data_IF_649850034505
#
_entry.id   IF_649850034505
#
_cell.length_a   1.000
_cell.length_b   1.000
_cell.length_c   1.000
_cell.angle_alpha   90.00
_cell.angle_beta   90.00
_cell.angle_gamma   90.00
#
_symmetry.space_group_name_H-M   'P 1'
#
loop_
_entity.id
_entity.type
_entity.pdbx_description
1 polymer ?
#
# COMPACT_ATOMS: atom_id res chain seq x y z
N UNK A 1 10.26 31.92 -20.19
CA UNK A 1 8.79 31.59 -19.70
C UNK A 1 8.74 31.70 -18.20
N UNK A 2 7.70 32.36 -18.02
CA UNK A 2 7.33 33.01 -16.68
C UNK A 2 6.58 32.07 -16.00
N UNK A 3 7.14 30.97 -15.07
CA UNK A 3 5.80 30.23 -14.28
C UNK A 3 4.84 31.23 -13.41
N UNK A 4 3.80 30.85 -13.47
CA UNK A 4 2.72 31.72 -12.37
C UNK A 4 3.31 31.42 -10.98
N UNK A 5 3.25 32.17 -9.95
CA UNK A 5 3.45 31.65 -8.72
C UNK A 5 2.83 30.32 -7.91
N UNK A 6 1.27 30.20 -8.63
CA UNK A 6 0.78 29.35 -8.60
C UNK A 6 1.26 27.64 -8.73
N UNK A 7 1.85 27.88 -10.19
CA UNK A 7 2.21 26.32 -11.04
C UNK A 7 3.72 26.13 -10.04
N UNK A 8 4.41 27.07 -9.87
CA UNK A 8 5.78 27.14 -9.13
C UNK A 8 5.68 26.43 -7.41
N UNK A 9 4.44 26.77 -6.78
CA UNK A 9 4.31 26.19 -5.47
C UNK A 9 3.33 24.69 -6.00
N UNK A 10 2.91 24.62 -6.86
CA UNK A 10 2.32 23.02 -7.30
C UNK A 10 3.55 22.35 -7.41
N UNK A 11 4.78 22.19 -8.37
CA UNK A 11 5.54 21.63 -8.59
C UNK A 11 6.39 21.71 -7.18
N UNK A 12 6.87 22.36 -6.52
CA UNK A 12 7.41 22.54 -5.29
C UNK A 12 6.82 21.55 -4.40
N UNK A 13 5.55 21.13 -4.29
CA UNK A 13 5.06 20.31 -3.59
C UNK A 13 5.00 19.23 -3.93
N UNK A 14 4.68 18.90 -5.43
CA UNK A 14 5.14 17.47 -5.89
C UNK A 14 6.17 16.89 -5.89
N UNK A 15 7.32 17.88 -5.72
CA UNK A 15 8.97 17.39 -5.62
C UNK A 15 8.80 16.99 -4.26
N UNK A 16 8.43 17.93 -2.70
CA UNK A 16 8.76 17.51 -1.56
C UNK A 16 7.13 16.82 -0.71
N UNK A 17 6.68 15.86 -1.60
CA UNK A 17 5.32 14.89 -1.61
C UNK A 17 5.31 14.24 0.09
N UNK A 18 7.34 13.71 0.19
CA UNK A 18 7.47 13.23 1.87
C UNK A 18 7.32 13.60 2.82
N UNK A 19 6.87 15.00 2.68
CA UNK A 19 7.16 15.77 3.86
C UNK A 19 5.55 16.58 4.23
N UNK A 20 4.37 16.10 2.87
CA UNK A 20 3.23 16.40 3.38
C UNK A 20 2.44 15.25 4.38
N UNK A 21 2.10 15.91 5.12
CA UNK A 21 1.26 15.61 6.14
C UNK A 21 -0.25 15.67 6.32
N UNK A 22 -0.35 16.64 7.40
CA UNK A 22 -1.53 17.69 7.46
C UNK A 22 -1.66 18.58 5.80
N UNK A 23 -2.73 18.34 5.55
CA UNK A 23 -3.35 19.62 4.54
C UNK A 23 -3.95 20.58 4.87
N UNK A 24 -4.44 20.57 6.39
CA UNK A 24 -5.64 21.48 7.17
C UNK A 24 -6.97 22.15 6.07
N UNK A 25 -6.50 23.23 5.71
CA UNK A 25 -7.82 23.34 5.20
C UNK A 25 -7.17 23.71 3.77
N UNK A 26 -6.14 23.71 3.17
CA UNK A 26 -5.74 24.03 1.77
C UNK A 26 -7.00 23.18 0.89
N UNK A 27 -6.96 24.54 -0.55
CA UNK A 27 -8.28 24.29 -1.15
C UNK A 27 -7.91 23.10 -1.86
N UNK A 28 -9.01 22.49 -2.35
CA UNK A 28 -9.20 21.09 -2.90
C UNK A 28 -9.08 21.26 -4.05
N UNK A 29 -9.00 22.78 -5.06
CA UNK A 29 -8.55 22.74 -6.67
C UNK A 29 -6.98 22.16 -6.15
N UNK A 30 -6.24 23.05 -5.33
CA UNK A 30 -4.63 22.68 -4.92
C UNK A 30 -4.92 21.62 -5.17
N UNK A 31 -5.41 20.61 -4.04
CA UNK A 31 -4.73 19.24 -3.47
C UNK A 31 -5.56 18.41 -4.93
N UNK A 32 -6.51 18.94 -5.79
CA UNK A 32 -6.73 17.91 -7.10
C UNK A 32 -5.35 17.73 -7.90
N UNK A 33 -4.66 19.09 -8.00
CA UNK A 33 -3.02 18.92 -8.75
C UNK A 33 -2.09 18.36 -8.23
N UNK A 34 -2.08 18.43 -6.24
CA UNK A 34 -0.82 17.68 -5.76
C UNK A 34 -0.99 16.03 -6.14
N UNK A 35 -2.24 15.69 -5.18
CA UNK A 35 -2.48 14.36 -4.36
C UNK A 35 -2.11 13.23 -5.80
N UNK A 36 -2.93 13.54 -6.48
CA UNK A 36 -2.53 12.50 -7.98
C UNK A 36 -1.20 11.77 -7.94
N UNK A 37 0.07 12.64 -7.62
CA UNK A 37 1.08 12.35 -7.67
C UNK A 37 1.74 11.58 -6.37
N UNK A 38 1.03 11.40 -5.48
CA UNK A 38 1.56 10.66 -4.26
C UNK A 38 1.28 9.18 -4.58
N UNK A 39 2.01 8.61 -4.07
CA UNK A 39 1.82 6.82 -3.97
C UNK A 39 1.12 6.54 -2.46
N UNK A 40 1.02 4.86 -2.31
CA UNK A 40 -0.27 4.45 -1.88
C UNK A 40 0.30 5.26 -0.27
N UNK A 41 1.33 4.84 0.04
CA UNK A 41 1.92 4.89 1.40
C UNK A 41 1.78 6.38 2.13
N UNK A 42 2.29 7.42 1.09
CA UNK A 42 2.13 8.87 1.53
C UNK A 42 0.43 9.16 0.77
N UNK A 43 -0.24 8.97 0.66
CA UNK A 43 -1.57 9.30 0.43
C UNK A 43 -2.72 9.09 1.42
N UNK A 44 -1.79 7.23 2.42
CA UNK A 44 -2.70 6.90 3.20
C UNK A 44 -2.10 8.20 4.23
N UNK A 45 -1.09 8.37 4.66
CA UNK A 45 0.05 9.53 5.74
C UNK A 45 -1.40 10.82 5.76
N UNK A 46 -1.37 10.95 4.44
CA UNK A 46 -2.20 12.42 5.03
C UNK A 46 -3.43 12.44 5.31
N UNK A 47 -4.13 11.35 4.31
CA UNK A 47 -5.35 10.58 5.30
C UNK A 47 -5.69 10.82 6.57
N UNK A 48 -4.36 10.01 7.03
CA UNK A 48 -4.52 9.55 8.75
C UNK A 48 -3.81 10.61 9.49
N UNK A 49 -3.49 11.47 9.12
CA UNK A 49 -2.83 13.14 9.49
C UNK A 49 -3.50 14.11 9.76
N UNK A 50 -4.49 14.26 8.42
CA UNK A 50 -5.11 15.37 8.29
C UNK A 50 -6.78 15.21 9.12
N UNK A 51 -6.90 15.65 10.56
CA UNK A 51 -8.10 15.37 11.21
C UNK A 51 -9.19 16.32 10.85
N UNK A 52 -10.54 15.93 11.33
CA UNK A 52 -11.73 17.26 11.02
C UNK A 52 -12.06 17.57 9.37
N UNK A 53 -11.06 16.89 8.46
CA UNK A 53 -11.50 16.83 7.27
C UNK A 53 -11.72 15.75 6.53
N UNK A 54 -12.78 15.71 5.85
CA UNK A 54 -13.16 14.45 4.94
C UNK A 54 -12.62 14.51 3.24
N UNK A 55 -11.35 13.80 3.19
CA UNK A 55 -10.47 14.17 1.86
C UNK A 55 -10.84 12.74 0.87
N UNK A 56 -12.11 12.03 1.34
CA UNK A 56 -12.72 11.20 0.31
C UNK A 56 -12.81 11.18 -0.61
N UNK A 57 -13.67 12.31 -1.14
CA UNK A 57 -14.26 12.96 -2.65
C UNK A 57 -13.19 13.11 -3.46
N UNK A 58 -11.79 13.79 -3.30
CA UNK A 58 -10.62 13.45 -4.03
C UNK A 58 -9.81 12.56 -3.63
N UNK A 59 -9.73 11.74 -2.70
CA UNK A 59 -9.02 10.24 -2.71
C UNK A 59 -9.19 9.26 -2.89
N UNK A 60 -10.84 8.89 -3.08
CA UNK A 60 -11.56 7.76 -3.31
C UNK A 60 -10.75 7.14 -4.21
N UNK A 61 -11.02 8.01 -5.83
CA UNK A 61 -10.57 7.62 -6.90
C UNK A 61 -9.44 7.34 -7.10
N UNK A 62 -8.21 8.05 -6.18
CA UNK A 62 -6.78 8.15 -6.29
C UNK A 62 -6.90 6.96 -5.39
N UNK A 63 -7.02 6.20 -4.91
CA UNK A 63 -6.73 5.04 -3.88
C UNK A 63 -7.71 3.89 -5.00
N UNK A 64 -8.40 4.27 -5.93
CA UNK A 64 -8.78 2.88 -7.16
C UNK A 64 -7.41 3.08 -7.94
N UNK A 65 -6.92 4.20 -8.04
CA UNK A 65 -5.85 4.18 -9.08
C UNK A 65 -4.72 3.43 -9.03
N UNK A 66 -4.11 3.81 -7.12
CA UNK A 66 -2.97 2.93 -6.48
C UNK A 66 -3.29 1.42 -6.30
N UNK A 67 -4.70 1.26 -6.43
CA UNK A 67 -4.80 -0.23 -6.37
C UNK A 67 -4.50 -0.91 -7.61
N UNK A 68 -5.20 -0.62 -8.84
CA UNK A 68 -4.87 -0.66 -10.23
C UNK A 68 -3.51 -0.79 -10.38
N UNK A 69 -2.73 0.08 -10.01
CA UNK A 69 -1.17 0.22 -9.90
C UNK A 69 -0.64 -0.77 -8.95
N UNK A 70 -0.77 -1.13 -8.48
CA UNK A 70 -0.29 -2.57 -7.40
C UNK A 70 -0.80 -4.06 -7.64
N UNK A 71 -2.00 -3.82 -7.95
CA UNK A 71 -2.90 -5.46 -8.32
C UNK A 71 -3.29 -5.32 -9.66
N UNK A 72 -2.93 -4.44 -10.58
CA UNK A 72 -3.67 -5.04 -11.73
C UNK A 72 -5.21 -4.36 -11.84
N UNK A 73 -5.30 -3.94 -13.18
CA UNK A 73 -6.93 -3.06 -13.83
C UNK A 73 -7.86 -4.23 -13.59
N UNK A 74 -7.17 -5.44 -13.94
CA UNK A 74 -8.41 -6.40 -13.67
C UNK A 74 -8.54 -7.44 -12.62
N UNK A 75 -7.85 -6.86 -11.37
CA UNK A 75 -8.06 -7.00 -10.07
C UNK A 75 -9.19 -5.86 -9.85
N UNK A 76 -9.17 -4.75 -10.07
CA UNK A 76 -10.21 -3.11 -10.12
C UNK A 76 -11.25 -3.85 -10.62
N UNK A 77 -11.37 -4.46 -11.77
CA UNK A 77 -12.92 -4.41 -12.25
C UNK A 77 -13.39 -5.66 -11.65
N UNK A 78 -12.82 -6.65 -11.38
CA UNK A 78 -13.10 -7.89 -10.41
C UNK A 78 -13.82 -7.37 -8.94
N UNK A 79 -13.48 -6.39 -8.31
CA UNK A 79 -13.85 -5.60 -7.11
C UNK A 79 -15.09 -5.08 -7.46
N UNK A 80 -14.86 -4.19 -8.54
CA UNK A 80 -16.40 -3.38 -8.88
C UNK A 80 -17.53 -4.40 -9.06
N UNK A 81 -16.96 -5.60 -9.84
CA UNK A 81 -18.04 -6.56 -10.34
C UNK A 81 -18.77 -7.30 -9.11
N UNK A 82 -17.68 -7.79 -7.97
CA UNK A 82 -18.00 -8.50 -7.26
C UNK A 82 -18.96 -7.44 -5.96
N UNK A 83 -18.51 -5.82 -5.88
CA UNK A 83 -19.31 -5.11 -5.18
C UNK A 83 -20.78 -4.86 -6.09
N UNK A 84 -21.07 -4.96 -7.17
CA UNK A 84 -22.22 -4.46 -8.12
C UNK A 84 -22.74 -5.66 -7.71
N UNK A 85 -22.78 -6.96 -7.60
CA UNK A 85 -23.45 -8.60 -7.49
C UNK A 85 -23.85 -8.33 -5.70
N UNK A 86 -22.73 -7.94 -4.85
CA UNK A 86 -23.76 -7.53 -3.18
C UNK A 86 -24.12 -6.89 -3.42
N UNK A 87 -23.87 -5.31 -4.36
CA UNK A 87 -25.35 -4.63 -3.88
C UNK A 87 -24.57 -3.50 -2.70
N UNK A 88 -23.03 -4.15 -2.48
CA UNK A 88 -22.27 -2.82 -1.50
C UNK A 88 -21.34 -2.23 -1.92
N UNK A 89 -21.24 -1.04 -1.20
CA UNK A 89 -20.28 -0.23 -1.49
C UNK A 89 -19.26 0.39 -0.36
N UNK A 90 -17.95 -0.31 -0.63
CA UNK A 90 -16.67 0.07 -0.14
C UNK A 90 -15.99 0.85 -0.35
N UNK A 91 -15.02 2.06 0.57
CA UNK A 91 -14.14 2.94 0.24
C UNK A 91 -12.61 2.24 -0.26
N UNK A 92 -12.27 2.62 -1.44
CA UNK A 92 -11.13 2.22 -2.13
C UNK A 92 -9.86 1.96 -1.42
N UNK A 93 -9.69 2.78 -0.43
CA UNK A 93 -8.81 2.37 0.81
C UNK A 93 -9.15 1.25 1.47
N UNK A 94 -10.67 0.87 1.86
CA UNK A 94 -10.31 0.12 2.63
C UNK A 94 -9.65 -1.13 1.93
N UNK A 95 -10.23 -1.29 1.28
CA UNK A 95 -10.26 -2.59 0.00
C UNK A 95 -9.00 -2.61 -0.39
N UNK A 96 -8.01 -1.51 -0.67
CA UNK A 96 -6.66 -1.77 -0.15
C UNK A 96 -6.23 -1.95 0.63
N UNK A 97 -6.17 -1.82 1.59
CA UNK A 97 -5.78 -1.53 2.82
C UNK A 97 -5.91 -3.40 3.13
N UNK A 98 -7.26 -3.85 3.17
CA UNK A 98 -7.51 -5.45 3.39
C UNK A 98 -6.57 -6.43 2.59
N UNK A 99 -6.45 -6.07 1.14
CA UNK A 99 -5.87 -6.83 0.11
C UNK A 99 -4.33 -6.72 0.32
N UNK A 100 -3.58 -5.39 0.88
CA UNK A 100 -2.33 -5.14 1.32
C UNK A 100 -1.92 -6.42 3.18
N UNK A 101 -3.00 -6.80 3.87
CA UNK A 101 -3.11 -7.58 4.43
C UNK A 101 -3.12 -8.95 3.95
N UNK A 102 -3.57 -9.30 3.48
CA UNK A 102 -3.64 -10.51 3.22
C UNK A 102 -2.84 -10.98 2.07
N UNK A 103 -1.88 -10.58 1.54
CA UNK A 103 -0.33 -10.29 1.34
C UNK A 103 0.57 -10.95 1.92
N UNK A 104 0.49 -9.66 2.88
CA UNK A 104 1.21 -9.67 4.18
C UNK A 104 1.43 -11.30 4.56
N UNK A 105 0.14 -11.73 5.00
CA UNK A 105 -0.16 -13.07 5.94
C UNK A 105 0.23 -14.26 4.79
N UNK A 106 0.32 -13.98 3.64
CA UNK A 106 0.34 -15.19 3.04
C UNK A 106 2.03 -15.18 2.83
N UNK A 107 2.65 -14.13 2.69
CA UNK A 107 3.97 -14.09 2.88
C UNK A 107 4.69 -14.62 4.37
N UNK A 108 4.25 -13.88 4.77
CA UNK A 108 4.84 -14.44 6.23
C UNK A 108 4.36 -15.59 6.73
N UNK A 109 3.13 -16.42 6.14
CA UNK A 109 3.53 -17.99 6.31
C UNK A 109 3.81 -18.76 5.52
N UNK A 110 4.32 -18.69 4.51
CA UNK A 110 5.25 -18.67 3.49
C UNK A 110 6.28 -18.73 3.94
N UNK A 111 7.30 -17.49 4.40
CA UNK A 111 8.20 -17.26 5.07
C UNK A 111 8.62 -18.46 6.29
N UNK A 112 7.77 -18.50 7.28
CA UNK A 112 7.75 -19.79 8.18
C UNK A 112 8.05 -21.08 7.81
N UNK A 113 7.40 -21.40 7.13
CA UNK A 113 7.25 -22.77 6.39
C UNK A 113 8.50 -23.27 5.92
N UNK A 114 8.87 -21.82 5.37
CA UNK A 114 10.24 -22.08 4.86
C UNK A 114 11.57 -22.15 6.12
N UNK A 115 11.28 -21.37 7.14
CA UNK A 115 12.49 -21.42 8.29
C UNK A 115 11.85 -22.71 9.02
N UNK A 116 10.97 -23.48 8.90
CA UNK A 116 10.45 -24.68 9.50
C UNK A 116 10.99 -25.90 8.69
N UNK A 117 11.31 -26.10 7.29
CA UNK A 117 11.80 -26.80 6.61
C UNK A 117 13.60 -26.93 6.82
N UNK A 118 13.84 -25.88 6.35
CA UNK A 118 15.61 -25.58 7.45
C UNK A 118 16.34 -25.86 7.81
N UNK A 119 15.13 -25.49 9.71
CA UNK A 119 15.32 -26.19 11.36
C UNK A 119 15.27 -28.06 11.08
N UNK A 120 14.07 -28.11 10.35
CA UNK A 120 13.99 -29.90 10.17
C UNK A 120 15.50 -30.21 9.57
N UNK A 121 15.92 -29.86 8.38
CA UNK A 121 16.97 -30.50 7.41
C UNK A 121 18.23 -30.41 8.38
N UNK A 122 18.33 -29.28 9.35
CA UNK A 122 19.74 -29.23 9.56
C UNK A 122 19.52 -29.98 10.65
N UNK A 123 18.03 -30.17 11.42
CA UNK A 123 18.55 -31.44 12.44
C UNK A 123 18.41 -32.82 12.15
N UNK A 124 18.11 -32.96 10.82
CA UNK A 124 18.57 -33.96 10.28
C UNK A 124 20.17 -34.60 9.72
N UNK A 125 20.76 -33.20 9.41
CA UNK A 125 21.81 -33.08 8.92
C UNK A 125 23.09 -33.33 10.27
N UNK A 126 22.37 -32.69 11.17
CA UNK A 126 23.13 -33.01 12.92
C UNK A 126 23.24 -34.06 13.22
N UNK A 127 21.83 -34.55 12.65
CA UNK A 127 21.91 -36.19 13.38
C UNK A 127 22.60 -37.26 12.99
N UNK A 128 22.68 -36.86 11.63
CA UNK A 128 23.35 -37.92 11.09
C UNK A 128 25.01 -38.13 11.06
N UNK A 129 25.48 -36.65 11.26
CA UNK A 129 26.87 -36.52 11.47
C UNK A 129 27.39 -37.09 12.99
N UNK A 130 26.15 -37.01 13.65
CA UNK A 130 26.65 -37.61 15.14
C UNK A 130 26.72 -39.07 15.11
N UNK A 131 26.14 -39.85 14.14
CA UNK A 131 25.89 -41.13 13.80
C UNK A 131 27.48 -41.71 12.98
N UNK A 132 28.11 -40.85 12.28
CA UNK A 132 28.80 -40.62 11.56
C UNK A 132 30.21 -41.09 12.11
N UNK A 133 30.87 -40.18 13.21
CA UNK A 133 31.90 -39.87 13.96
C UNK A 133 32.13 -41.21 14.48
N UNK A 134 33.52 -42.06 14.24
CA UNK A 134 33.96 -42.86 14.70
C UNK A 134 34.64 -42.40 16.20
N UNK A 135 34.34 -43.61 17.08
CA UNK A 135 34.83 -43.47 18.42
C UNK A 135 36.28 -44.03 18.58
N UNK A 136 36.86 -43.02 18.53
CA UNK A 136 38.66 -43.52 18.77
C UNK A 136 38.87 -43.78 19.98
#
# INVERSE_FOLDING_TARGET
MVVSLLEFCVRSAIDNLQYLSDVGETDIQLLKRILPHCNADQLNHIETSTKGRDLSPITDELWRKCYGRRFGEDAVEMVKERMSSRKCKFKWRQLYQAKVREQDEIQRKGVNRLRELYKEQNSRKFRSIRYSTPKC
#
